data_IF_015223396198
#
_entry.id   IF_015223396198
#
_cell.length_a   1.000
_cell.length_b   1.000
_cell.length_c   1.000
_cell.angle_alpha   90.00
_cell.angle_beta   90.00
_cell.angle_gamma   90.00
#
_symmetry.space_group_name_H-M   'P 1'
#
loop_
_entity.id
_entity.type
_entity.pdbx_description
1 polymer ?
#
# COMPACT_ATOMS: atom_id res chain seq x y z
N UNK A 1 7.25 14.62 -16.77
CA UNK A 1 8.22 13.98 -16.54
C UNK A 1 8.96 13.98 -16.41
N UNK A 2 8.91 13.55 -16.47
CA UNK A 2 9.69 13.26 -17.08
C UNK A 2 11.39 12.95 -15.97
N UNK A 3 11.27 13.13 -15.70
CA UNK A 3 12.74 12.60 -14.83
C UNK A 3 12.90 11.99 -14.03
N UNK A 4 11.72 10.79 -14.34
CA UNK A 4 11.92 9.10 -13.94
C UNK A 4 13.23 9.11 -13.97
N UNK A 5 14.07 8.83 -14.85
CA UNK A 5 14.73 7.84 -15.32
C UNK A 5 16.00 8.80 -14.32
N UNK A 6 16.26 10.01 -13.97
CA UNK A 6 17.52 10.24 -13.24
C UNK A 6 17.07 9.53 -11.62
N UNK A 7 16.04 9.11 -11.70
CA UNK A 7 15.61 8.67 -10.26
C UNK A 7 15.22 9.01 -9.49
N UNK A 8 14.68 8.59 -8.01
CA UNK A 8 13.82 9.87 -7.03
C UNK A 8 15.31 10.45 -6.18
N UNK A 9 14.85 11.79 -6.04
CA UNK A 9 15.67 12.39 -5.09
C UNK A 9 15.26 12.17 -4.27
N UNK A 10 16.00 12.77 -2.90
CA UNK A 10 15.55 12.69 -1.37
C UNK A 10 13.92 12.76 -1.22
N UNK A 11 13.49 14.23 -2.06
CA UNK A 11 12.30 14.50 -1.87
C UNK A 11 10.95 13.95 -2.44
N UNK A 12 11.41 12.94 -3.58
CA UNK A 12 10.48 12.25 -4.47
C UNK A 12 10.39 10.61 -3.30
N UNK A 13 11.28 10.35 -2.82
CA UNK A 13 10.96 9.29 -1.94
C UNK A 13 10.29 9.33 -0.96
N UNK A 14 10.54 10.62 -0.30
CA UNK A 14 9.76 10.77 0.67
C UNK A 14 8.00 11.28 0.54
N UNK A 15 7.79 11.67 -0.84
CA UNK A 15 6.53 11.57 -1.36
C UNK A 15 6.26 10.54 -1.33
N UNK A 16 6.50 9.82 -1.95
CA UNK A 16 6.21 8.18 -2.65
C UNK A 16 5.55 7.54 -1.38
N UNK A 17 6.83 7.62 -0.37
CA UNK A 17 6.32 7.06 1.00
C UNK A 17 5.46 7.28 2.03
N UNK A 18 5.41 8.60 1.37
CA UNK A 18 3.59 8.81 2.32
C UNK A 18 2.74 8.71 1.34
N UNK A 19 3.04 8.22 0.27
CA UNK A 19 1.76 8.07 -0.55
C UNK A 19 1.69 6.58 -0.26
N UNK A 20 2.34 5.51 -0.03
CA UNK A 20 2.55 4.50 0.83
C UNK A 20 1.73 4.20 1.80
N UNK A 21 2.13 5.33 2.72
CA UNK A 21 1.48 4.99 3.65
C UNK A 21 -0.16 5.37 3.17
N UNK A 22 -0.67 6.22 2.77
CA UNK A 22 -2.10 6.60 2.75
C UNK A 22 -2.77 5.58 1.87
N UNK A 23 -2.08 4.63 0.80
CA UNK A 23 -2.77 4.11 0.28
C UNK A 23 -2.56 2.46 1.02
N UNK A 24 -2.14 2.11 2.22
CA UNK A 24 -1.91 1.54 3.29
C UNK A 24 -3.25 1.11 4.01
N UNK A 25 -3.23 2.62 4.39
CA UNK A 25 -3.95 2.40 5.23
C UNK A 25 -5.93 2.94 4.39
N UNK A 26 -5.62 2.84 3.32
CA UNK A 26 -6.81 2.64 2.62
C UNK A 26 -7.38 1.50 2.14
N UNK A 27 -6.16 0.32 1.85
CA UNK A 27 -6.46 -0.65 1.84
C UNK A 27 -7.06 -1.62 2.93
N UNK A 28 -6.82 -0.84 4.13
CA UNK A 28 -7.26 -1.64 5.50
C UNK A 28 -8.49 -0.85 5.92
N UNK A 29 -9.23 0.26 5.33
CA UNK A 29 -10.53 0.36 5.31
C UNK A 29 -11.24 -0.21 4.37
N UNK A 30 -10.59 -0.75 3.10
CA UNK A 30 -11.46 -1.17 2.14
C UNK A 30 -11.78 -2.75 3.04
N UNK A 31 -10.69 -3.21 3.75
CA UNK A 31 -11.20 -4.21 4.49
C UNK A 31 -12.00 -4.41 5.50
N UNK A 32 -12.22 -3.37 6.31
CA UNK A 32 -12.95 -2.68 7.06
C UNK A 32 -14.86 -3.02 6.49
N UNK A 33 -14.50 -2.22 5.03
CA UNK A 33 -15.71 -2.11 4.38
C UNK A 33 -16.24 -3.22 4.06
N UNK A 34 -15.73 -4.24 3.71
CA UNK A 34 -16.15 -5.56 3.42
C UNK A 34 -16.58 -6.49 4.23
N UNK A 35 -16.65 -6.47 5.76
CA UNK A 35 -17.25 -6.54 6.58
C UNK A 35 -18.56 -5.97 6.91
N UNK A 36 -18.40 -4.98 6.84
CA UNK A 36 -19.60 -4.07 6.48
C UNK A 36 -20.76 -4.71 5.86
N UNK A 37 -20.23 -4.56 4.20
CA UNK A 37 -20.90 -5.19 3.15
C UNK A 37 -21.26 -6.38 3.39
N UNK A 38 -20.76 -7.47 4.16
CA UNK A 38 -20.88 -8.87 4.08
C UNK A 38 -21.84 -9.03 5.03
N UNK A 39 -21.90 -8.18 6.19
CA UNK A 39 -22.60 -8.33 7.28
C UNK A 39 -24.37 -7.57 6.38
N UNK A 40 -24.01 -7.25 6.02
CA UNK A 40 -25.08 -6.00 5.24
C UNK A 40 -25.72 -7.35 4.36
N UNK A 41 -25.34 -8.12 4.37
CA UNK A 41 -26.06 -9.41 2.73
C UNK A 41 -25.59 -8.61 1.61
N UNK A 42 -24.49 -7.80 1.23
CA UNK A 42 -24.30 -7.53 0.23
C UNK A 42 -23.44 -8.29 -0.73
N UNK A 43 -22.52 -9.15 0.22
CA UNK A 43 -21.74 -9.87 -0.01
C UNK A 43 -21.95 -11.66 -0.02
N UNK A 44 -21.51 -12.21 -0.51
CA UNK A 44 -21.81 -13.56 -0.49
C UNK A 44 -20.44 -14.18 0.44
N UNK A 45 -20.08 -14.96 1.24
CA UNK A 45 -19.21 -15.52 1.73
C UNK A 45 -17.76 -15.53 0.79
N UNK A 46 -17.87 -16.33 -0.32
CA UNK A 46 -16.88 -16.46 -1.71
C UNK A 46 -16.57 -14.95 -1.38
N UNK A 47 -17.46 -14.47 -2.36
CA UNK A 47 -17.15 -12.92 -2.69
C UNK A 47 -16.40 -11.98 -1.32
N UNK A 48 -16.78 -12.04 -0.62
CA UNK A 48 -16.13 -11.67 0.82
C UNK A 48 -14.68 -11.92 0.47
N UNK A 49 -14.46 -13.13 0.76
CA UNK A 49 -13.23 -13.96 0.98
C UNK A 49 -12.64 -13.76 -0.46
N UNK A 50 -13.27 -13.97 -1.21
CA UNK A 50 -11.89 -13.41 -3.01
C UNK A 50 -11.71 -11.68 -2.89
N UNK A 51 -12.40 -10.56 -2.17
CA UNK A 51 -12.24 -9.61 -2.12
C UNK A 51 -11.14 -8.89 -0.88
N UNK A 52 -11.28 -9.67 0.51
CA UNK A 52 -10.42 -9.32 1.58
C UNK A 52 -9.30 -9.86 1.17
N UNK A 53 -8.69 -11.32 0.31
CA UNK A 53 -7.54 -11.56 0.06
C UNK A 53 -7.02 -10.25 -0.79
N UNK A 54 -8.02 -10.08 -1.92
CA UNK A 54 -7.07 -9.56 -2.65
C UNK A 54 -6.45 -7.85 -1.62
N UNK A 55 -7.56 -7.59 -0.71
CA UNK A 55 -6.85 -6.21 -0.03
C UNK A 55 -5.63 -6.63 0.44
N UNK A 56 -5.26 -8.03 1.09
CA UNK A 56 -4.76 -8.26 1.95
C UNK A 56 -3.19 -8.16 1.37
N UNK A 57 -3.35 -9.19 0.19
CA UNK A 57 -2.30 -8.53 -0.98
C UNK A 57 -1.70 -7.79 -1.18
N UNK A 58 -2.44 -6.61 -1.42
CA UNK A 58 -2.27 -5.39 -1.80
C UNK A 58 -1.71 -4.96 -0.67
N UNK A 59 -2.11 -4.64 0.45
CA UNK A 59 -1.73 -4.55 1.40
C UNK A 59 -0.14 -5.02 2.17
N UNK A 60 -0.04 -5.66 1.67
CA UNK A 60 1.21 -6.73 1.86
C UNK A 60 2.61 -6.20 1.17
N UNK A 61 2.17 -6.03 -0.18
CA UNK A 61 2.77 -5.48 -1.70
C UNK A 61 3.39 -3.95 -1.27
N UNK A 62 2.00 -2.74 -0.49
CA UNK A 62 2.68 -2.00 -0.15
C UNK A 62 3.61 -1.51 1.15
N UNK A 63 2.87 -2.21 1.79
CA UNK A 63 4.40 -2.32 2.71
C UNK A 63 5.48 -2.62 3.04
N UNK A 64 5.36 -4.00 1.78
CA UNK A 64 7.02 -4.45 1.58
C UNK A 64 7.58 -3.20 0.80
N UNK A 65 6.84 -2.16 -0.38
CA UNK A 65 7.20 -1.49 -1.15
C UNK A 65 8.07 -0.55 -0.37
N UNK A 66 7.47 0.17 0.95
CA UNK A 66 7.54 1.10 1.78
C UNK A 66 8.84 0.79 2.46
N UNK A 67 8.77 -0.43 3.03
CA UNK A 67 10.20 -0.85 3.50
C UNK A 67 11.37 -1.00 2.70
N UNK A 68 11.43 -1.46 1.40
CA UNK A 68 11.96 -1.10 0.60
C UNK A 68 12.81 -0.40 0.51
N UNK A 69 11.94 1.08 0.23
CA UNK A 69 12.49 2.32 0.22
C UNK A 69 12.98 2.92 1.29
N UNK A 70 12.80 2.76 2.69
CA UNK A 70 13.16 2.93 3.27
C UNK A 70 14.88 2.34 3.59
N UNK A 71 15.00 0.94 3.35
CA UNK A 71 16.39 0.54 3.57
C UNK A 71 17.15 1.35 2.41
N UNK A 72 16.69 1.72 0.90
CA UNK A 72 17.56 2.71 0.29
C UNK A 72 17.54 3.36 0.85
N UNK A 73 17.19 4.30 1.25
CA UNK A 73 17.07 5.84 2.15
C UNK A 73 18.46 5.37 3.23
N UNK A 74 18.03 4.69 4.05
CA UNK A 74 19.11 4.60 4.85
C UNK A 74 20.99 4.13 4.32
N UNK A 75 20.82 3.27 3.15
CA UNK A 75 21.78 3.05 2.44
C UNK A 75 22.20 4.39 1.47
N UNK A 76 21.44 5.29 1.42
CA UNK A 76 22.31 6.28 0.32
C UNK A 76 22.48 7.43 1.66
N UNK A 77 21.68 7.15 2.54
CA UNK A 77 22.11 8.05 3.70
C UNK A 77 23.81 7.83 4.57
N UNK A 78 23.59 6.45 4.60
CA UNK A 78 25.60 5.94 4.52
C UNK A 78 26.34 6.23 4.24
N UNK A 79 27.00 7.19 3.69
CA UNK A 79 28.91 7.38 3.50
C UNK A 79 29.54 5.77 3.36
#
# INVERSE_FOLDING_TARGET
>A
MSNTAEGFDCESKVEFARFLGIARRSTAEVQSLLYVASDAGYLSEAEFNSHYQQAAKAKALIGGLKRSLNKRAQVEDNP
#
